data_IF_445610235102
#
_entry.id   IF_445610235102
#
_cell.length_a   1.000
_cell.length_b   1.000
_cell.length_c   1.000
_cell.angle_alpha   90.00
_cell.angle_beta   90.00
_cell.angle_gamma   90.00
#
_symmetry.space_group_name_H-M   'P 1'
#
loop_
_entity.id
_entity.type
_entity.pdbx_description
1 polymer ?
#
# COMPACT_ATOMS: atom_id res chain seq x y z
N UNK A 1 33.14 -10.86 11.78
CA UNK A 1 32.60 -10.97 12.63
C UNK A 1 31.20 -10.75 12.27
N UNK A 2 30.99 -12.31 11.68
CA UNK A 2 28.75 -12.34 11.56
C UNK A 2 28.52 -12.92 12.45
N UNK A 3 28.45 -12.56 13.77
CA UNK A 3 27.89 -12.93 14.73
C UNK A 3 26.98 -11.97 15.59
N UNK A 4 25.98 -12.38 14.25
CA UNK A 4 24.22 -11.65 14.85
C UNK A 4 23.55 -13.20 14.96
N UNK A 5 23.60 -13.95 16.15
CA UNK A 5 22.73 -14.81 16.70
C UNK A 5 21.22 -14.63 16.39
N UNK A 6 20.47 -15.24 15.08
CA UNK A 6 19.29 -15.11 14.76
C UNK A 6 18.94 -16.07 15.97
N UNK A 7 17.70 -15.46 16.76
CA UNK A 7 16.80 -16.99 17.72
C UNK A 7 16.34 -17.80 16.93
N UNK A 8 16.91 -18.79 17.01
CA UNK A 8 15.43 -19.91 16.32
C UNK A 8 14.20 -20.36 17.26
N UNK A 9 13.88 -19.04 17.95
CA UNK A 9 12.94 -19.25 18.58
C UNK A 9 11.69 -18.54 17.74
N UNK A 10 11.79 -18.30 16.28
CA UNK A 10 10.42 -17.93 15.87
C UNK A 10 9.12 -18.47 16.20
N UNK A 11 9.03 -17.71 17.72
CA UNK A 11 7.78 -17.18 17.15
C UNK A 11 7.66 -16.22 16.34
N UNK A 12 7.98 -16.55 15.31
CA UNK A 12 6.93 -15.80 14.36
C UNK A 12 5.67 -15.84 14.42
N UNK A 13 4.96 -14.84 15.91
CA UNK A 13 3.87 -14.59 15.40
C UNK A 13 3.75 -13.35 14.46
N UNK A 14 2.99 -13.83 13.59
CA UNK A 14 2.69 -13.17 12.14
C UNK A 14 2.35 -12.35 13.00
N UNK A 15 2.41 -10.81 13.96
CA UNK A 15 1.88 -9.68 14.25
C UNK A 15 1.56 -9.12 12.97
N UNK A 16 0.57 -9.13 11.47
CA UNK A 16 0.76 -8.15 11.18
C UNK A 16 1.30 -6.93 10.96
N UNK A 17 2.37 -6.66 9.81
CA UNK A 17 3.01 -5.51 9.59
C UNK A 17 1.83 -4.42 9.65
N UNK A 18 2.07 -3.88 10.41
CA UNK A 18 0.78 -2.39 10.46
C UNK A 18 1.65 -1.44 9.69
N UNK A 19 0.75 -0.13 9.58
CA UNK A 19 1.09 1.14 9.37
C UNK A 19 1.02 2.47 10.02
N UNK A 20 1.08 1.70 11.47
CA UNK A 20 0.39 2.34 12.77
C UNK A 20 2.27 2.84 13.35
N UNK A 21 2.01 4.69 13.84
CA UNK A 21 3.05 4.76 14.86
C UNK A 21 3.58 4.02 15.54
N UNK A 22 2.47 3.54 16.42
CA UNK A 22 3.02 2.26 17.23
C UNK A 22 3.67 1.03 16.85
N UNK A 23 3.57 0.59 15.93
CA UNK A 23 4.39 -0.56 15.17
C UNK A 23 6.09 -0.46 14.67
N UNK A 24 6.61 -1.15 15.41
CA UNK A 24 8.10 -0.56 15.09
C UNK A 24 8.78 -0.64 13.54
N UNK A 25 7.89 -1.61 13.13
CA UNK A 25 8.10 -2.12 11.73
C UNK A 25 6.89 -1.06 10.98
N UNK A 26 6.67 0.20 10.94
CA UNK A 26 5.67 0.97 10.43
C UNK A 26 6.20 1.79 9.42
N UNK A 27 8.12 2.38 9.65
CA UNK A 27 8.45 3.02 8.94
C UNK A 27 9.32 2.37 7.37
N UNK A 28 8.72 0.96 7.15
CA UNK A 28 9.56 0.12 6.15
C UNK A 28 8.52 -0.30 5.83
N UNK A 29 7.16 -0.45 6.05
CA UNK A 29 6.00 -1.21 5.73
C UNK A 29 5.13 -0.08 4.27
N UNK A 30 5.50 0.95 4.03
CA UNK A 30 4.53 1.64 2.71
C UNK A 30 5.71 1.46 2.12
N UNK A 31 7.14 1.78 2.16
CA UNK A 31 8.08 1.27 1.17
C UNK A 31 8.18 0.22 0.70
N UNK A 32 8.36 -1.02 0.91
CA UNK A 32 7.96 -2.37 0.78
C UNK A 32 6.55 -2.53 0.21
N UNK A 33 5.47 -2.23 0.70
CA UNK A 33 4.36 -2.60 -0.20
C UNK A 33 4.43 -2.19 -1.58
N UNK A 34 4.82 -0.53 -1.38
CA UNK A 34 5.25 0.27 -3.13
C UNK A 34 6.10 -1.08 -3.96
N UNK A 35 7.08 -1.17 -3.64
CA UNK A 35 8.47 -1.80 -4.39
C UNK A 35 7.72 -3.54 -4.62
N UNK A 36 7.05 -3.66 -3.78
CA UNK A 36 6.41 -5.42 -4.23
C UNK A 36 5.49 -5.43 -5.24
N UNK A 37 4.28 -4.45 -4.81
CA UNK A 37 3.49 -4.21 -5.71
C UNK A 37 3.81 -3.51 -7.13
N UNK A 38 4.94 -2.72 -7.16
CA UNK A 38 5.46 -2.49 -8.85
C UNK A 38 6.25 -3.89 -9.36
N UNK A 39 6.70 -4.74 -8.46
CA UNK A 39 7.38 -5.82 -8.87
C UNK A 39 6.28 -6.23 -9.72
N UNK A 40 5.39 -6.18 -8.75
CA UNK A 40 4.15 -7.65 -9.21
C UNK A 40 3.65 -7.24 -10.60
N UNK A 41 3.40 -5.91 -10.98
CA UNK A 41 2.62 -5.06 -12.06
C UNK A 41 3.90 -5.29 -12.57
N UNK A 42 5.13 -5.30 -12.71
CA UNK A 42 6.09 -5.52 -14.33
C UNK A 42 5.90 -6.92 -14.56
N UNK A 43 5.90 -8.07 -13.34
CA UNK A 43 6.08 -9.45 -13.58
C UNK A 43 4.65 -9.66 -14.21
N UNK A 44 3.42 -9.39 -14.04
CA UNK A 44 2.23 -9.52 -14.22
C UNK A 44 2.26 -9.39 -16.60
N UNK A 45 3.03 -7.67 -16.45
CA UNK A 45 2.79 -6.88 -17.94
C UNK A 45 4.04 -8.05 -18.82
N UNK A 46 5.35 -8.33 -18.19
CA UNK A 46 5.83 -9.13 -18.97
C UNK A 46 5.33 -10.68 -18.80
N UNK A 47 5.12 -11.20 -18.11
CA UNK A 47 3.85 -12.59 -18.02
C UNK A 47 2.62 -12.55 -19.26
N UNK A 48 1.85 -11.14 -19.68
CA UNK A 48 1.35 -10.95 -20.45
C UNK A 48 2.25 -10.76 -21.81
N UNK A 49 2.87 -9.99 -22.34
CA UNK A 49 3.76 -9.92 -23.22
C UNK A 49 4.18 -11.59 -23.54
N UNK A 50 4.74 -11.89 -22.81
CA UNK A 50 5.43 -14.02 -22.81
C UNK A 50 4.19 -15.00 -23.37
N UNK A 51 2.87 -14.54 -23.00
CA UNK A 51 1.81 -15.26 -23.44
C UNK A 51 1.32 -15.08 -24.78
N UNK A 52 1.40 -13.74 -25.41
CA UNK A 52 1.21 -12.87 -26.70
C UNK A 52 1.91 -13.88 -27.67
N UNK A 53 3.62 -13.54 -27.03
CA UNK A 53 4.01 -14.36 -28.01
C UNK A 53 4.34 -16.09 -28.44
N UNK A 54 3.94 -16.44 -27.15
CA UNK A 54 4.67 -18.22 -26.96
C UNK A 54 2.97 -19.10 -26.58
N UNK A 55 2.08 -18.88 -26.71
CA UNK A 55 0.87 -19.46 -26.06
C UNK A 55 1.05 -19.88 -25.07
N UNK A 56 1.69 -20.26 -24.64
CA UNK A 56 1.82 -21.26 -22.89
C UNK A 56 0.84 -20.42 -22.09
N UNK A 57 -0.15 -21.40 -21.68
CA UNK A 57 -0.69 -21.10 -20.82
C UNK A 57 -0.80 -20.82 -19.28
N UNK A 58 0.61 -21.42 -19.47
CA UNK A 58 1.71 -21.42 -17.74
C UNK A 58 1.93 -19.50 -17.61
N UNK A 59 2.61 -18.68 -19.08
CA UNK A 59 2.13 -17.77 -18.93
C UNK A 59 1.00 -16.81 -18.45
N UNK A 60 -0.09 -17.48 -19.01
CA UNK A 60 -1.43 -17.07 -18.97
C UNK A 60 -2.03 -16.93 -17.48
N UNK A 61 -1.41 -18.13 -16.55
CA UNK A 61 -1.76 -18.44 -15.07
C UNK A 61 -0.66 -17.53 -14.46
N UNK A 62 0.67 -17.15 -14.57
CA UNK A 62 1.39 -15.97 -14.01
C UNK A 62 1.07 -14.78 -14.07
N UNK A 63 0.21 -14.07 -15.49
CA UNK A 63 -0.17 -13.01 -15.64
C UNK A 63 -1.50 -12.76 -14.81
N UNK A 64 -2.10 -13.64 -14.49
CA UNK A 64 -3.51 -13.74 -13.78
C UNK A 64 -3.14 -13.42 -12.07
N UNK A 65 -2.14 -14.76 -11.53
CA UNK A 65 -1.42 -15.20 -10.35
C UNK A 65 -1.12 -13.38 -10.16
N UNK A 66 0.10 -12.43 -10.91
CA UNK A 66 0.89 -11.27 -10.54
C UNK A 66 -0.48 -10.26 -11.04
N UNK A 67 -1.12 -10.12 -11.26
CA UNK A 67 -2.18 -8.73 -11.76
C UNK A 67 -3.10 -9.13 -10.45
N UNK A 68 -3.49 -10.20 -9.66
CA UNK A 68 -4.20 -10.32 -7.94
C UNK A 68 -3.32 -9.83 -7.23
N UNK A 69 -2.31 -10.23 -6.78
CA UNK A 69 -1.16 -9.88 -6.19
C UNK A 69 -1.06 -7.90 -6.18
N UNK A 70 -0.57 -7.61 -7.53
CA UNK A 70 -0.87 -6.16 -7.70
C UNK A 70 -1.79 -5.33 -7.55
N UNK A 71 -3.22 -6.21 -8.03
CA UNK A 71 -4.78 -5.43 -7.21
C UNK A 71 -4.62 -5.28 -5.96
N UNK A 72 -4.24 -6.17 -5.11
CA UNK A 72 -4.12 -6.31 -3.55
C UNK A 72 -3.16 -5.10 -3.29
N UNK A 73 -2.02 -4.89 -3.74
CA UNK A 73 -0.93 -4.67 -3.22
C UNK A 73 -1.01 -2.88 -3.25
N UNK A 74 -2.11 -2.56 -4.68
CA UNK A 74 -2.85 -1.15 -5.05
C UNK A 74 -3.64 -0.76 -3.88
N UNK A 75 -4.43 -1.96 -3.61
CA UNK A 75 -5.36 -1.41 -2.64
C UNK A 75 -4.93 -0.95 -1.31
N UNK A 76 -3.96 -1.54 -0.79
CA UNK A 76 -3.12 -0.93 0.33
C UNK A 76 -2.81 -0.14 0.33
N UNK A 77 -2.25 0.66 -0.77
CA UNK A 77 -1.42 1.59 -1.16
C UNK A 77 -2.62 2.46 -0.83
N UNK A 78 -3.72 2.64 -1.51
CA UNK A 78 -4.86 3.27 -1.53
C UNK A 78 -5.47 3.64 -0.10
N UNK A 79 -6.23 2.29 0.08
CA UNK A 79 -6.97 2.25 1.57
C UNK A 79 -6.46 2.18 2.62
N UNK A 80 -5.42 1.22 2.67
CA UNK A 80 -4.93 0.76 3.99
C UNK A 80 -3.37 1.57 4.33
N UNK A 81 -2.55 2.50 3.82
CA UNK A 81 -1.87 3.14 4.11
C UNK A 81 -1.93 4.48 4.41
N UNK A 82 -3.44 4.62 4.59
CA UNK A 82 -4.32 6.16 4.97
C UNK A 82 -3.97 6.37 6.27
N UNK A 83 -3.52 6.27 6.66
CA UNK A 83 -3.65 6.43 8.83
C UNK A 83 -3.90 8.15 8.24
N UNK A 84 -5.14 8.49 8.75
CA UNK A 84 -5.58 9.93 8.72
C UNK A 84 -4.85 10.72 9.70
N UNK A 85 -4.30 11.67 9.10
CA UNK A 85 -3.83 12.48 9.96
C UNK A 85 -4.86 13.22 10.61
N UNK A 86 -5.50 12.59 11.28
CA UNK A 86 -7.11 13.49 11.92
C UNK A 86 -6.44 14.64 13.08
N UNK A 87 -6.31 16.16 13.06
CA UNK A 87 -6.28 16.98 13.58
C UNK A 87 -7.06 16.53 15.05
N UNK A 88 -6.58 16.17 16.17
CA UNK A 88 -7.14 16.24 17.55
C UNK A 88 -7.61 17.54 17.47
N UNK A 89 -7.32 18.52 17.10
CA UNK A 89 -7.81 20.20 17.76
C UNK A 89 -9.55 20.54 16.73
N UNK A 90 -9.09 19.94 15.84
CA UNK A 90 -10.24 20.33 14.65
C UNK A 90 -11.52 19.42 14.27
N UNK A 91 -10.59 17.80 14.45
CA UNK A 91 -11.51 16.72 14.18
C UNK A 91 -11.47 16.74 12.20
N UNK A 92 -10.63 17.91 11.69
CA UNK A 92 -10.46 17.71 10.16
C UNK A 92 -9.42 16.74 10.47
N UNK A 93 -9.86 15.50 8.73
CA UNK A 93 -8.35 15.54 8.02
C UNK A 93 -7.75 16.19 7.60
N UNK A 94 -6.60 16.49 8.05
CA UNK A 94 -5.52 16.78 7.50
C UNK A 94 -5.24 16.83 5.85
N UNK A 95 -5.13 15.41 5.51
CA UNK A 95 -4.77 15.72 4.01
C UNK A 95 -6.23 15.89 3.05
N UNK A 96 -5.81 17.77 2.19
CA UNK A 96 -6.45 18.44 1.64
C UNK A 96 -6.14 18.11 0.44
N UNK A 97 -5.04 16.85 0.09
CA UNK A 97 -4.54 16.40 -1.09
C UNK A 97 -5.34 15.32 -1.80
N UNK A 98 -5.91 16.18 -2.71
CA UNK A 98 -7.04 15.87 -3.33
C UNK A 98 -6.78 14.20 -4.50
N UNK A 99 -5.71 13.62 -3.64
CA UNK A 99 -4.80 12.26 -4.63
C UNK A 99 -5.34 11.31 -3.41
N UNK A 100 -5.87 9.86 -4.74
CA UNK A 100 -6.32 10.14 -6.14
C UNK A 100 -8.08 10.15 -6.27
N UNK A 101 -9.01 10.53 -5.03
CA UNK A 101 -9.77 10.52 -5.30
C UNK A 101 -10.10 12.32 -4.44
N UNK A 102 -10.43 13.08 -4.81
CA UNK A 102 -10.68 14.34 -4.56
C UNK A 102 -11.68 14.24 -3.34
N UNK A 103 -11.44 14.72 -1.69
CA UNK A 103 -12.75 14.97 -0.55
C UNK A 103 -13.59 16.24 -1.07
N UNK A 104 -14.58 15.50 -1.39
CA UNK A 104 -15.45 17.10 -1.73
C UNK A 104 -16.21 17.74 -0.49
N UNK A 105 -15.96 17.14 0.51
CA UNK A 105 -15.99 17.15 1.86
C UNK A 105 -15.37 17.97 3.04
N UNK A 106 -14.27 17.96 2.89
CA UNK A 106 -13.25 18.97 3.07
C UNK A 106 -13.54 20.64 2.82
N UNK A 107 -13.56 20.89 1.82
CA UNK A 107 -13.36 22.62 1.40
C UNK A 107 -15.39 23.05 2.12
N UNK A 108 -16.53 21.99 2.37
CA UNK A 108 -17.56 22.50 3.21
C UNK A 108 -17.41 23.05 4.36
N UNK A 109 -16.48 22.55 5.13
CA UNK A 109 -16.46 22.89 6.45
C UNK A 109 -15.25 24.17 6.75
N UNK A 110 -14.42 24.97 5.43
CA UNK A 110 -14.13 26.26 5.38
C UNK A 110 -14.48 27.19 5.13
N UNK A 111 -16.21 27.24 4.66
CA UNK A 111 -17.16 28.01 4.19
C UNK A 111 -17.29 28.98 5.02
N UNK A 112 -17.11 28.34 6.44
CA UNK A 112 -18.24 29.05 7.50
C UNK A 112 -17.09 30.20 8.05
N UNK A 113 -15.81 30.09 7.59
CA UNK A 113 -14.92 30.86 8.25
C UNK A 113 -14.64 32.33 7.46
N UNK A 114 -15.24 32.21 6.18
CA UNK A 114 -15.30 33.73 5.26
C UNK A 114 -16.36 34.45 5.63
N UNK A 115 -17.41 35.07 7.01
CA UNK A 115 -17.84 36.30 6.72
C UNK A 115 -17.84 36.01 8.60
N UNK A 116 -16.53 37.14 8.52
CA UNK A 116 -16.73 37.84 9.72
C UNK A 116 -15.24 38.79 9.60
#
# INVERSE_FOLDING_TARGET
MLTGSIPLTSSVVVEPVTAEDSDPKAPYAVPTLMVTTVSHSVSAFYAYSRWLASDQIAFGIGMVGYSVLAAVGLWCILFASSNGKISRKTGADKRTAGFPFRNQEAPKKHSGKKSS
#
